data_IF_489102024166
#
_entry.id   IF_489102024166
#
_cell.length_a   1.000
_cell.length_b   1.000
_cell.length_c   1.000
_cell.angle_alpha   90.00
_cell.angle_beta   90.00
_cell.angle_gamma   90.00
#
_symmetry.space_group_name_H-M   'P 1'
#
loop_
_entity.id
_entity.type
_entity.pdbx_description
1 polymer ?
#
# COMPACT_ATOMS: atom_id res chain seq x y z
N UNK A 1 -8.72 -21.43 -29.73
CA UNK A 1 -8.51 -20.70 -28.77
C UNK A 1 -8.00 -19.04 -28.29
N UNK A 2 -9.32 -18.42 -29.03
CA UNK A 2 -9.33 -17.20 -29.20
C UNK A 2 -10.42 -16.98 -29.25
N UNK A 3 -11.76 -17.28 -28.35
CA UNK A 3 -12.84 -16.35 -28.42
C UNK A 3 -13.35 -16.05 -26.33
N UNK A 4 -11.78 -16.15 -25.95
CA UNK A 4 -12.28 -15.34 -24.32
C UNK A 4 -11.48 -14.59 -24.03
N UNK A 5 -10.72 -13.76 -25.28
CA UNK A 5 -10.15 -12.38 -25.06
C UNK A 5 -11.15 -11.11 -24.78
N UNK A 6 -12.50 -11.20 -25.39
CA UNK A 6 -12.65 -9.76 -25.66
C UNK A 6 -13.77 -9.67 -24.57
N UNK A 7 -14.01 -10.07 -23.47
CA UNK A 7 -14.79 -9.68 -21.87
C UNK A 7 -13.77 -8.75 -21.45
N UNK A 8 -12.57 -8.64 -21.77
CA UNK A 8 -11.95 -7.88 -20.51
C UNK A 8 -11.26 -6.43 -21.17
N UNK A 9 -12.31 -5.48 -20.76
CA UNK A 9 -11.73 -3.93 -21.30
C UNK A 9 -10.86 -4.00 -20.05
N UNK A 10 -9.32 -3.30 -20.57
CA UNK A 10 -8.50 -3.20 -19.70
C UNK A 10 -8.28 -1.78 -19.12
N UNK A 11 -7.58 -1.66 -17.77
CA UNK A 11 -7.68 -1.00 -17.02
C UNK A 11 -7.34 0.29 -17.74
N UNK A 12 -7.56 1.25 -18.75
CA UNK A 12 -7.12 2.25 -19.40
C UNK A 12 -6.43 3.25 -18.64
N UNK A 13 -5.42 2.75 -18.20
CA UNK A 13 -4.29 4.15 -17.60
C UNK A 13 -3.80 4.86 -18.47
N UNK A 14 -4.32 6.18 -18.41
CA UNK A 14 -3.89 7.41 -19.29
C UNK A 14 -2.73 7.75 -18.85
N UNK A 15 -1.75 7.59 -19.67
CA UNK A 15 -0.31 8.06 -19.50
C UNK A 15 0.13 8.41 -20.91
N UNK A 16 0.40 9.76 -21.05
CA UNK A 16 1.30 10.31 -22.17
C UNK A 16 2.45 10.81 -22.25
N UNK A 17 2.88 10.22 -22.84
CA UNK A 17 4.65 9.94 -23.66
C UNK A 17 5.61 9.02 -23.00
N UNK A 18 6.03 8.11 -23.93
CA UNK A 18 7.18 7.20 -23.55
C UNK A 18 6.87 5.86 -23.23
N UNK A 19 7.07 4.76 -24.34
CA UNK A 19 6.47 3.04 -24.28
C UNK A 19 7.58 2.66 -23.30
N UNK A 20 6.35 2.19 -22.49
CA UNK A 20 6.88 1.01 -21.46
C UNK A 20 5.06 -0.11 -21.34
N UNK A 21 5.01 -0.90 -22.32
CA UNK A 21 4.03 -2.00 -21.91
C UNK A 21 4.05 -2.97 -20.48
N UNK A 22 3.25 -2.40 -19.89
CA UNK A 22 3.32 -3.10 -18.42
C UNK A 22 2.44 -4.15 -18.82
N UNK A 23 2.63 -5.18 -18.82
CA UNK A 23 2.07 -6.85 -18.71
C UNK A 23 1.49 -7.02 -17.20
N UNK A 24 0.05 -6.69 -16.88
CA UNK A 24 -0.06 -6.72 -15.62
C UNK A 24 -0.55 -8.51 -15.53
N UNK A 25 0.63 -8.93 -14.67
CA UNK A 25 0.30 -10.17 -14.69
C UNK A 25 -0.65 -10.92 -13.09
N UNK A 26 -1.81 -10.99 -14.25
CA UNK A 26 -2.85 -11.73 -13.07
C UNK A 26 -2.36 -13.60 -12.38
N UNK A 27 -1.95 -13.78 -11.60
CA UNK A 27 -1.51 -15.06 -11.19
C UNK A 27 -3.18 -15.41 -10.69
N UNK A 28 -4.05 -16.48 -11.57
CA UNK A 28 -4.88 -17.80 -10.76
C UNK A 28 -4.14 -18.89 -11.34
N UNK A 29 -3.84 -19.86 -10.86
CA UNK A 29 -3.43 -21.05 -11.20
C UNK A 29 -2.43 -21.51 -10.99
N UNK A 30 -1.91 -23.09 -10.12
CA UNK A 30 -1.14 -23.63 -10.30
C UNK A 30 0.75 -23.26 -9.33
N UNK A 31 0.74 -22.86 -8.04
CA UNK A 31 2.02 -23.13 -6.92
C UNK A 31 2.13 -24.44 -7.18
N UNK A 32 3.01 -25.10 -8.06
CA UNK A 32 3.79 -26.21 -8.10
C UNK A 32 5.51 -26.22 -9.03
N UNK A 33 6.19 -25.52 -7.62
CA UNK A 33 7.40 -26.07 -8.00
C UNK A 33 8.13 -25.74 -9.14
N UNK A 34 8.11 -24.36 -9.25
CA UNK A 34 8.63 -23.65 -10.52
C UNK A 34 9.71 -22.53 -9.71
N UNK A 35 11.26 -23.10 -9.25
CA UNK A 35 11.94 -22.35 -9.06
C UNK A 35 12.31 -21.13 -9.83
N UNK A 36 12.00 -20.03 -9.74
CA UNK A 36 12.28 -18.95 -10.17
C UNK A 36 13.84 -18.76 -10.24
N UNK A 37 14.48 -18.22 -10.94
CA UNK A 37 16.43 -18.68 -11.26
C UNK A 37 17.01 -17.96 -9.58
N UNK A 38 17.67 -18.45 -8.96
CA UNK A 38 18.52 -18.84 -7.76
C UNK A 38 19.70 -18.05 -7.99
N UNK A 39 19.54 -16.38 -8.46
CA UNK A 39 20.95 -15.81 -8.96
C UNK A 39 20.32 -14.80 -8.39
N UNK A 40 20.05 -14.16 -7.06
CA UNK A 40 20.87 -12.97 -6.49
C UNK A 40 20.01 -13.57 -5.39
N UNK A 41 19.72 -14.18 -4.05
CA UNK A 41 19.83 -14.24 -3.04
C UNK A 41 19.86 -12.56 -2.23
N UNK A 42 19.99 -11.62 -2.27
CA UNK A 42 20.49 -10.18 -2.44
C UNK A 42 19.49 -10.00 -1.12
N UNK A 43 19.35 -9.82 0.20
CA UNK A 43 18.48 -9.35 1.08
C UNK A 43 17.86 -8.45 0.80
N UNK A 44 16.51 -8.24 0.49
CA UNK A 44 15.48 -6.94 0.31
C UNK A 44 15.17 -5.68 1.26
N UNK A 45 16.10 -5.07 1.57
CA UNK A 45 15.90 -4.22 2.38
C UNK A 45 14.51 -3.24 2.03
N UNK A 46 13.86 -3.28 3.50
CA UNK A 46 12.66 -2.56 3.41
C UNK A 46 12.29 -1.69 4.78
N UNK A 47 12.09 -0.68 4.56
CA UNK A 47 11.38 0.47 5.26
C UNK A 47 10.31 -0.09 5.80
N UNK A 48 9.59 0.27 7.06
CA UNK A 48 8.46 0.24 7.32
C UNK A 48 7.47 1.66 7.96
N UNK A 49 6.74 1.94 7.33
CA UNK A 49 6.36 3.66 7.63
C UNK A 49 4.38 3.39 7.65
N UNK A 50 4.34 4.17 9.05
CA UNK A 50 3.27 4.28 9.54
C UNK A 50 2.98 4.44 11.14
N UNK A 51 1.46 4.58 11.12
CA UNK A 51 1.13 5.15 12.53
C UNK A 51 1.28 4.08 13.80
N UNK A 52 1.69 4.03 14.99
CA UNK A 52 1.23 3.09 16.09
C UNK A 52 0.42 2.57 15.71
N UNK A 53 0.34 1.06 15.95
CA UNK A 53 -1.06 -0.11 15.86
C UNK A 53 -0.58 -1.43 15.65
N UNK A 54 -2.05 -1.97 16.19
CA UNK A 54 -1.43 -3.46 16.54
C UNK A 54 -1.31 -4.13 15.10
N UNK A 55 -1.89 -3.65 13.97
CA UNK A 55 -1.55 -3.51 12.18
C UNK A 55 -0.23 -3.48 12.29
N UNK A 56 0.53 -2.58 12.55
CA UNK A 56 2.07 -2.03 12.31
C UNK A 56 2.68 -2.93 12.73
N UNK A 57 2.73 -3.12 14.12
CA UNK A 57 3.60 -4.20 15.18
C UNK A 57 3.34 -5.45 14.23
N UNK A 58 2.40 -5.99 13.98
CA UNK A 58 2.10 -7.43 13.13
C UNK A 58 2.81 -7.17 11.96
N UNK A 59 2.47 -6.44 10.90
CA UNK A 59 3.41 -6.13 9.95
C UNK A 59 4.87 -6.26 10.58
N UNK A 60 5.39 -5.68 11.17
CA UNK A 60 6.54 -5.52 11.70
C UNK A 60 7.10 -7.13 11.95
N UNK A 61 6.87 -7.89 12.69
CA UNK A 61 6.26 -9.26 12.93
C UNK A 61 6.50 -10.06 11.99
N UNK A 62 6.22 -10.22 11.09
CA UNK A 62 5.65 -10.71 9.98
C UNK A 62 7.04 -10.61 9.32
N UNK A 63 7.17 -9.56 9.02
CA UNK A 63 8.89 -8.73 7.98
C UNK A 63 10.18 -9.59 8.70
N UNK A 64 10.09 -9.25 10.07
CA UNK A 64 11.21 -9.97 11.23
C UNK A 64 11.31 -11.26 11.18
N UNK A 65 10.11 -12.13 10.53
CA UNK A 65 10.65 -13.50 10.72
C UNK A 65 10.24 -14.04 9.06
N UNK A 66 10.24 -13.19 8.12
CA UNK A 66 11.27 -13.40 6.61
C UNK A 66 12.48 -13.56 6.80
N UNK A 67 12.74 -14.57 5.92
CA UNK A 67 14.63 -15.03 5.82
C UNK A 67 14.90 -14.40 4.00
N UNK A 68 14.31 -13.72 3.41
CA UNK A 68 14.71 -13.13 2.41
C UNK A 68 14.47 -11.30 2.80
N UNK A 69 13.95 -10.75 3.89
CA UNK A 69 13.81 -9.80 3.77
C UNK A 69 14.45 -8.84 4.81
N UNK A 70 15.36 -7.78 5.00
CA UNK A 70 16.16 -7.11 5.77
C UNK A 70 14.79 -6.26 6.57
N UNK A 71 14.60 -5.76 7.55
CA UNK A 71 13.83 -5.03 8.15
C UNK A 71 14.92 -3.78 8.76
N UNK A 72 15.10 -3.02 7.65
CA UNK A 72 16.52 -1.98 7.57
C UNK A 72 15.83 -0.80 8.61
N UNK A 73 14.99 -0.74 8.73
CA UNK A 73 14.16 0.44 9.83
C UNK A 73 12.26 0.76 9.99
N UNK A 74 12.47 1.35 11.11
CA UNK A 74 10.81 1.86 10.97
C UNK A 74 10.89 3.06 11.19
N UNK A 75 9.24 3.87 10.90
CA UNK A 75 9.48 5.37 11.15
C UNK A 75 8.23 5.22 11.38
N UNK A 76 7.66 6.45 11.90
CA UNK A 76 6.23 6.86 12.70
C UNK A 76 5.92 7.77 11.90
N UNK A 77 6.56 8.68 10.80
CA UNK A 77 6.41 9.45 10.25
C UNK A 77 6.35 9.52 8.47
N UNK A 78 5.33 9.14 8.08
CA UNK A 78 5.23 8.90 6.85
C UNK A 78 5.45 10.07 5.63
N UNK A 79 5.05 11.35 6.29
CA UNK A 79 6.00 12.15 4.89
C UNK A 79 8.08 12.32 4.96
N UNK A 80 8.64 11.63 6.18
CA UNK A 80 9.66 11.58 6.17
C UNK A 80 10.28 10.25 5.80
N UNK A 81 9.34 9.43 5.19
CA UNK A 81 9.80 7.89 5.07
C UNK A 81 10.59 7.83 3.55
N UNK A 82 10.33 8.61 2.77
CA UNK A 82 11.13 8.80 1.56
C UNK A 82 12.69 9.18 2.06
N UNK A 83 13.03 9.86 2.69
CA UNK A 83 14.23 9.97 3.56
C UNK A 83 14.88 9.25 4.17
N UNK A 84 14.42 8.67 5.02
CA UNK A 84 14.69 7.46 5.74
C UNK A 84 14.42 6.19 4.75
N UNK A 85 14.20 5.63 4.18
CA UNK A 85 14.34 4.45 2.90
C UNK A 85 15.29 4.41 1.87
N UNK A 86 15.84 5.99 1.42
CA UNK A 86 16.73 6.50 0.81
C UNK A 86 18.05 6.22 1.80
N UNK A 87 18.16 6.78 2.89
CA UNK A 87 19.50 6.72 3.94
C UNK A 87 19.62 5.61 4.52
N UNK A 88 18.69 4.20 4.52
CA UNK A 88 18.77 2.85 4.71
C UNK A 88 19.20 1.83 3.64
N UNK A 89 19.06 2.54 1.86
CA UNK A 89 19.36 2.18 1.16
C UNK A 89 18.58 1.23 0.77
N UNK A 90 16.91 1.69 1.01
CA UNK A 90 16.39 0.31 1.37
C UNK A 90 15.40 0.51 -0.49
N UNK A 91 15.28 -0.91 -0.68
CA UNK A 91 14.64 -1.11 -2.30
C UNK A 91 13.09 -0.85 -2.44
N UNK A 92 12.48 -1.70 -1.30
CA UNK A 92 11.33 -1.31 -0.28
C UNK A 92 10.72 -0.52 0.89
N UNK A 93 9.84 0.62 0.47
CA UNK A 93 9.38 1.21 1.15
C UNK A 93 7.79 0.41 1.48
N UNK A 94 7.64 0.36 2.68
CA UNK A 94 6.30 -0.52 3.03
C UNK A 94 5.43 0.49 4.00
N UNK A 95 4.17 1.18 3.46
CA UNK A 95 3.78 2.50 4.15
C UNK A 95 2.25 1.65 4.47
N UNK A 96 2.09 1.54 5.75
CA UNK A 96 1.17 1.33 6.26
C UNK A 96 0.07 2.23 6.50
N UNK A 97 -1.13 2.16 6.12
CA UNK A 97 -2.40 2.87 6.21
C UNK A 97 -3.55 2.89 6.83
N UNK A 98 -3.79 3.23 8.26
CA UNK A 98 -4.81 2.97 8.64
C UNK A 98 -6.10 4.08 8.38
N UNK A 99 -5.73 5.09 8.41
CA UNK A 99 -6.94 5.59 8.09
C UNK A 99 -6.39 6.47 6.19
N UNK A 100 -7.73 6.71 5.88
CA UNK A 100 -7.55 7.44 4.06
C UNK A 100 -8.46 9.13 3.93
N UNK A 101 -7.77 9.51 4.35
CA UNK A 101 -7.91 10.81 4.08
C UNK A 101 -7.45 11.10 2.80
N UNK A 102 -7.63 12.95 2.15
CA UNK A 102 -7.46 13.13 0.81
C UNK A 102 -6.05 13.25 0.63
N UNK A 103 -5.02 13.86 2.08
CA UNK A 103 -3.77 14.22 2.50
C UNK A 103 -2.88 12.77 2.07
N UNK A 104 -3.45 11.81 2.37
CA UNK A 104 -2.63 10.53 2.11
C UNK A 104 -2.05 10.54 1.05
N UNK A 105 -2.37 10.09 -0.04
CA UNK A 105 -2.01 9.87 -1.40
C UNK A 105 -1.30 11.15 -2.06
N UNK A 106 -1.34 12.23 -1.54
CA UNK A 106 -0.70 13.60 -1.64
C UNK A 106 0.58 13.23 -1.60
N UNK A 107 1.37 12.80 0.12
CA UNK A 107 2.12 12.00 0.41
C UNK A 107 2.76 11.23 0.18
N UNK A 108 2.06 9.99 -0.74
CA UNK A 108 2.56 9.63 -1.40
C UNK A 108 3.19 9.61 -3.00
N UNK A 109 2.38 10.74 -3.25
CA UNK A 109 3.09 11.30 -4.44
C UNK A 109 4.65 11.99 -4.21
N UNK A 110 4.44 12.91 -3.16
CA UNK A 110 5.29 13.43 -2.63
C UNK A 110 6.76 12.80 -2.26
N UNK A 111 6.28 11.31 -1.67
CA UNK A 111 7.30 10.56 -1.18
C UNK A 111 7.74 10.09 -2.84
N UNK A 112 7.00 9.28 -3.50
CA UNK A 112 7.90 8.97 -4.79
C UNK A 112 8.34 9.98 -5.66
N UNK A 113 8.06 11.15 -5.63
CA UNK A 113 8.87 12.46 -6.38
C UNK A 113 10.26 12.30 -5.64
N UNK A 114 10.36 11.98 -4.11
CA UNK A 114 11.73 12.55 -3.71
C UNK A 114 12.21 11.31 -3.56
N UNK A 115 11.80 10.07 -4.02
CA UNK A 115 12.70 8.90 -4.03
C UNK A 115 11.94 7.62 -5.19
N UNK A 116 12.25 8.07 -6.45
CA UNK A 116 12.11 7.61 -7.89
C UNK A 116 12.15 5.91 -8.18
N UNK A 117 13.50 5.93 -7.13
CA UNK A 117 14.13 4.54 -7.42
C UNK A 117 13.37 2.95 -6.17
N UNK A 118 13.43 4.04 -5.12
CA UNK A 118 12.17 3.27 -3.83
C UNK A 118 10.50 2.48 -4.50
N UNK A 119 10.68 1.58 -4.56
CA UNK A 119 9.03 0.87 -4.46
C UNK A 119 8.90 0.93 -3.66
N UNK A 120 7.15 1.86 -3.90
CA UNK A 120 6.29 1.74 -2.79
C UNK A 120 5.25 0.95 -2.75
N UNK A 121 4.84 0.45 -1.70
CA UNK A 121 4.26 -0.99 -1.24
C UNK A 121 3.39 -0.09 -0.11
N UNK A 122 1.75 -0.11 -0.47
CA UNK A 122 0.56 -0.07 0.45
C UNK A 122 0.48 -0.80 1.34
N UNK A 123 0.29 -1.04 2.64
CA UNK A 123 -0.55 -2.09 3.15
C UNK A 123 -1.72 -1.34 3.87
N UNK A 124 -3.10 -1.51 3.87
CA UNK A 124 -4.07 -0.95 4.28
C UNK A 124 -5.18 -1.32 4.33
N UNK A 125 -5.44 -0.72 5.83
CA UNK A 125 -7.10 -1.14 6.74
C UNK A 125 -8.43 -1.58 5.73
N UNK A 126 -8.16 -0.74 4.64
CA UNK A 126 -9.19 -0.56 3.28
C UNK A 126 -8.69 -1.74 2.36
N UNK A 127 -9.82 -2.02 2.08
CA UNK A 127 -9.98 -3.33 0.96
C UNK A 127 -10.79 -2.88 -0.30
N UNK A 128 -11.46 -1.95 -0.84
CA UNK A 128 -12.36 -1.21 -1.49
C UNK A 128 -11.09 -0.85 -2.41
N UNK A 129 -11.41 -1.44 -3.63
CA UNK A 129 -10.63 -1.36 -5.13
C UNK A 129 -10.33 0.56 -5.25
N UNK A 130 -11.36 0.91 -5.20
CA UNK A 130 -11.33 2.35 -5.26
C UNK A 130 -10.27 3.36 -4.55
N UNK A 131 -9.60 2.77 -3.62
CA UNK A 131 -8.67 3.16 -2.89
C UNK A 131 -7.02 2.82 -3.27
N UNK A 132 -7.02 1.04 -4.02
CA UNK A 132 -6.06 0.67 -4.73
C UNK A 132 -5.64 1.50 -5.84
N UNK A 133 -7.01 2.04 -6.31
CA UNK A 133 -6.95 2.66 -7.64
C UNK A 133 -6.19 4.02 -7.66
N UNK A 134 -7.01 4.90 -6.58
CA UNK A 134 -5.95 5.85 -5.87
C UNK A 134 -4.56 5.58 -6.00
N UNK A 135 -3.87 5.08 -5.29
CA UNK A 135 -2.78 4.98 -4.67
C UNK A 135 -2.42 4.04 -5.77
N UNK A 136 -2.25 3.64 -6.81
CA UNK A 136 -1.77 3.30 -7.96
C UNK A 136 -1.36 4.96 -9.01
N UNK A 137 -2.43 5.74 -8.85
CA UNK A 137 -2.64 7.18 -9.64
C UNK A 137 -1.93 8.24 -8.81
N UNK A 138 -1.35 7.66 -7.63
CA UNK A 138 -0.21 8.38 -6.99
C UNK A 138 0.92 8.09 -7.14
N UNK A 139 1.17 6.60 -7.72
CA UNK A 139 2.48 5.99 -8.07
C UNK A 139 3.06 5.01 -6.75
N UNK A 140 1.94 4.36 -6.11
CA UNK A 140 2.49 3.02 -5.56
C UNK A 140 2.60 1.82 -6.38
N UNK A 141 3.57 0.79 -6.42
CA UNK A 141 4.39 -0.45 -7.08
C UNK A 141 3.21 -1.44 -6.56
N UNK A 142 2.84 -1.37 -5.00
CA UNK A 142 1.80 -2.35 -4.61
C UNK A 142 0.96 -1.76 -3.85
N UNK A 143 0.09 -2.67 -3.78
CA UNK A 143 -1.22 -2.32 -2.60
C UNK A 143 -2.21 -3.66 -2.18
N UNK A 144 -2.02 -4.03 -0.65
CA UNK A 144 -2.00 -5.00 0.03
C UNK A 144 -3.24 -4.38 1.03
N UNK A 145 -3.95 -5.40 1.18
CA UNK A 145 -5.18 -5.44 2.58
C UNK A 145 -4.45 -5.98 3.26
N UNK A 146 -3.97 -5.39 4.74
CA UNK A 146 -3.66 -5.47 6.00
C UNK A 146 -4.29 -7.18 6.41
N UNK A 147 -5.20 -7.54 6.11
CA UNK A 147 -5.70 -8.60 6.71
C UNK A 147 -5.12 -10.16 5.88
N UNK A 148 -4.58 -9.86 4.62
CA UNK A 148 -3.99 -10.74 3.66
C UNK A 148 -2.28 -10.92 4.15
N UNK A 149 -1.77 -9.85 5.02
CA UNK A 149 -0.33 -9.73 5.37
C UNK A 149 -0.06 -10.69 5.63
N UNK A 150 -0.22 -11.68 6.52
CA UNK A 150 0.32 -13.00 6.60
C UNK A 150 0.77 -13.87 5.73
N UNK A 151 -0.23 -14.21 4.24
CA UNK A 151 0.24 -14.52 3.23
C UNK A 151 0.30 -14.42 2.22
N UNK A 152 0.43 -12.73 2.09
CA UNK A 152 0.73 -12.28 0.84
C UNK A 152 1.88 -11.51 1.35
N UNK A 153 2.30 -10.90 2.20
CA UNK A 153 3.33 -9.31 2.13
C UNK A 153 4.43 -9.94 1.63
N UNK A 154 5.18 -11.25 2.20
CA UNK A 154 6.56 -11.38 1.46
C UNK A 154 6.52 -11.52 0.17
N UNK A 155 5.57 -12.07 -0.54
CA UNK A 155 5.79 -12.34 -2.06
C UNK A 155 5.35 -11.05 -2.63
N UNK A 156 4.29 -9.98 -2.30
CA UNK A 156 4.13 -8.45 -2.56
C UNK A 156 5.13 -7.82 -2.88
N UNK A 157 6.19 -8.18 -1.37
CA UNK A 157 7.58 -7.33 -1.36
C UNK A 157 8.36 -7.82 -2.26
N UNK A 158 8.47 -8.93 -2.60
CA UNK A 158 9.35 -9.71 -3.92
C UNK A 158 8.92 -9.21 -5.35
N UNK A 159 7.86 -8.92 -5.67
CA UNK A 159 7.37 -8.65 -6.43
C UNK A 159 7.55 -7.69 -7.01
N UNK A 160 7.14 -6.56 -6.08
CA UNK A 160 7.48 -5.30 -6.20
C UNK A 160 8.81 -4.74 -6.16
N UNK A 161 9.76 -5.24 -5.47
CA UNK A 161 11.03 -5.27 -5.40
C UNK A 161 11.64 -5.80 -6.58
N UNK A 162 11.28 -6.61 -7.29
CA UNK A 162 11.86 -7.48 -8.94
C UNK A 162 11.45 -6.48 -9.84
N UNK A 163 10.11 -5.23 -9.85
CA UNK A 163 9.97 -4.42 -10.66
C UNK A 163 8.44 -4.63 -11.00
N UNK A 164 7.76 -5.49 -10.58
CA UNK A 164 6.24 -5.65 -10.99
C UNK A 164 5.67 -4.70 -10.01
N UNK A 165 4.12 -5.22 -10.46
CA UNK A 165 3.22 -4.29 -9.73
C UNK A 165 1.95 -6.13 -8.82
N UNK A 166 1.95 -5.10 -7.61
CA UNK A 166 0.99 -6.49 -6.82
C UNK A 166 -0.68 -5.68 -6.32
N UNK A 167 -1.40 -6.50 -6.73
CA UNK A 167 -2.49 -5.74 -5.88
C UNK A 167 -3.47 -7.11 -4.89
N UNK A 168 -3.19 -7.16 -4.24
CA UNK A 168 -4.10 -8.14 -2.93
C UNK A 168 -5.19 -9.09 -3.85
N UNK A 169 -5.61 -10.12 -3.85
CA UNK A 169 -6.33 -11.11 -4.54
C UNK A 169 -7.92 -10.39 -4.22
N UNK A 170 -8.47 -10.33 -2.72
CA UNK A 170 -9.08 -9.40 -2.05
C UNK A 170 -10.14 -8.32 -2.21
N UNK A 171 -8.73 -7.40 -2.51
CA UNK A 171 -9.24 -6.09 -3.66
C UNK A 171 -9.29 -5.85 -4.69
N UNK A 172 -8.68 -7.20 -5.40
CA UNK A 172 -8.78 -6.89 -6.97
C UNK A 172 -10.17 -7.72 -7.38
N UNK A 173 -10.66 -8.48 -6.79
CA UNK A 173 -12.22 -8.96 -6.69
C UNK A 173 -13.37 -8.44 -6.53
N UNK A 174 -13.05 -7.17 -5.44
CA UNK A 174 -13.75 -6.23 -5.21
C UNK A 174 -15.07 -5.34 -5.94
N UNK A 175 -15.81 -5.20 -6.18
CA UNK A 175 -16.41 -4.02 -7.07
C UNK A 175 -16.10 -3.06 -6.77
N UNK A 176 -15.93 -2.67 -8.35
CA UNK A 176 -15.72 -1.14 -8.37
C UNK A 176 -17.00 0.15 -7.55
N UNK A 177 -16.80 0.26 -6.51
CA UNK A 177 -17.75 1.11 -5.48
C UNK A 177 -17.12 2.07 -5.22
N UNK A 178 -17.74 3.32 -5.76
CA UNK A 178 -17.23 4.66 -5.46
C UNK A 178 -17.21 4.90 -4.02
N UNK A 179 -15.82 6.22 -4.25
CA UNK A 179 -15.93 6.05 -2.82
C UNK A 179 -16.78 7.10 -2.39
N UNK A 180 -17.49 7.19 -0.97
CA UNK A 180 -18.47 8.14 -0.60
C UNK A 180 -17.21 8.52 0.61
N UNK A 181 -17.64 9.90 0.19
CA UNK A 181 -16.39 10.98 0.69
C UNK A 181 -16.78 11.25 2.18
N UNK A 182 -16.93 10.56 3.29
CA UNK A 182 -17.18 10.24 4.68
C UNK A 182 -16.86 9.43 5.14
N UNK A 183 -15.76 9.38 6.32
CA UNK A 183 -15.58 7.96 7.40
C UNK A 183 -14.99 8.68 8.37
N UNK A 184 -14.20 9.63 8.26
CA UNK A 184 -13.05 10.54 8.90
C UNK A 184 -13.98 11.60 9.73
N UNK A 185 -14.51 12.46 8.99
CA UNK A 185 -14.90 13.49 9.87
C UNK A 185 -16.47 13.40 10.81
N UNK A 186 -16.89 12.31 11.12
CA UNK A 186 -17.88 12.19 12.04
C UNK A 186 -17.52 11.79 13.50
N UNK A 187 -16.51 11.28 14.00
CA UNK A 187 -16.02 11.40 15.12
C UNK A 187 -15.15 12.50 15.62
N UNK A 188 -14.72 13.50 15.09
CA UNK A 188 -14.53 14.83 15.10
C UNK A 188 -15.53 16.04 15.43
N UNK A 189 -16.53 15.85 14.95
CA UNK A 189 -17.80 16.73 15.22
C UNK A 189 -18.70 16.11 16.72
N UNK A 190 -18.62 15.17 17.17
CA UNK A 190 -19.64 14.41 18.27
C UNK A 190 -18.91 15.05 20.11
N UNK A 191 -17.72 15.09 19.80
CA UNK A 191 -16.94 15.53 21.58
C UNK A 191 -17.12 16.98 21.49
N UNK A 192 -17.43 18.16 20.33
CA UNK A 192 -17.26 19.22 20.85
C UNK A 192 -18.51 19.86 20.88
N UNK A 193 -19.31 19.25 21.52
CA UNK A 193 -20.94 19.96 21.59
C UNK A 193 -21.73 19.50 23.02
N UNK A 194 -20.50 18.87 23.81
CA UNK A 194 -20.85 18.46 25.39
C UNK A 194 -20.38 19.53 26.20
N UNK A 195 -19.67 20.86 26.04
CA UNK A 195 -18.85 21.34 26.81
C UNK A 195 -19.20 22.61 26.95
N UNK A 196 -20.49 22.94 26.87
CA UNK A 196 -21.08 24.32 27.45
C UNK A 196 -22.48 24.77 28.31
N UNK A 197 -22.34 23.76 29.58
CA UNK A 197 -22.92 24.42 30.48
C UNK A 197 -22.43 24.73 31.96
N UNK A 198 -21.85 26.25 31.93
CA UNK A 198 -21.43 26.63 33.48
C UNK A 198 -22.50 27.61 33.99
N UNK A 199 -23.10 26.96 34.40
CA UNK A 199 -23.53 27.79 36.11
C UNK A 199 -24.00 29.20 35.51
N UNK A 200 -25.19 29.14 35.86
CA UNK A 200 -26.13 30.37 36.41
C UNK A 200 -25.87 30.75 37.86
N UNK A 201 -25.33 32.03 38.12
CA UNK A 201 -25.62 32.67 39.38
C UNK A 201 -26.85 32.95 40.21
N UNK A 202 -27.17 32.70 40.74
CA UNK A 202 -28.71 33.33 41.86
C UNK A 202 -27.66 34.82 42.51
N UNK A 203 -28.16 35.89 42.24
CA UNK A 203 -28.68 36.87 43.17
C UNK A 203 -28.36 37.12 44.36
#
# INVERSE_FOLDING_TARGET
MERLLAKFEPFEAVHRAGERTFTLRMHELEWKGKAFGLEDRSMIKVVLAGTPSPALAHLRALLSCASDIELAGETLLVPEAAHYALERGARVLAIYLAASTGDTFEVIRRIRDAAPDVRLLVVSAHAERAFAARAFEAGVSGYLWHSTADGELTSAIAEVAAGGLYVSLDVYRRPRRGLRASDGARRARKGARDGSRTQRNPR
#
